data_IF_635372710743
#
_entry.id   IF_635372710743
#
_cell.length_a   1.000
_cell.length_b   1.000
_cell.length_c   1.000
_cell.angle_alpha   90.00
_cell.angle_beta   90.00
_cell.angle_gamma   90.00
#
_symmetry.space_group_name_H-M   'P 1'
#
loop_
_entity.id
_entity.type
_entity.pdbx_description
1 polymer ?
#
# COMPACT_ATOMS: atom_id res chain seq x y z
N UNK A 1 -19.48 -13.51 2.76
CA UNK A 1 -20.89 -14.07 1.98
C UNK A 1 -21.33 -14.93 3.07
N UNK A 2 -22.88 -14.66 3.50
CA UNK A 2 -23.64 -14.95 4.68
C UNK A 2 -24.52 -16.31 3.31
N UNK A 3 -24.38 -16.24 2.23
CA UNK A 3 -24.85 -18.11 1.24
C UNK A 3 -23.89 -19.30 1.28
N UNK A 4 -24.49 -20.02 1.85
CA UNK A 4 -23.79 -21.11 1.70
C UNK A 4 -24.10 -21.75 0.24
N UNK A 5 -23.07 -22.34 -0.71
CA UNK A 5 -23.12 -22.94 -1.52
C UNK A 5 -22.57 -24.29 -1.58
N UNK A 6 -23.20 -25.00 -2.34
CA UNK A 6 -22.89 -26.72 -2.48
C UNK A 6 -22.83 -26.96 -4.02
N UNK A 7 -21.84 -27.88 -4.25
CA UNK A 7 -21.10 -28.19 -5.15
C UNK A 7 -20.72 -29.62 -5.76
N UNK A 8 -21.11 -30.32 -5.92
CA UNK A 8 -21.40 -31.43 -6.58
C UNK A 8 -20.53 -32.18 -7.98
N UNK A 9 -19.21 -32.57 -7.87
CA UNK A 9 -18.07 -33.44 -9.29
C UNK A 9 -19.15 -34.26 -9.54
N UNK A 10 -19.63 -33.96 -11.59
CA UNK A 10 -20.67 -34.84 -12.34
C UNK A 10 -19.64 -35.60 -12.86
N UNK A 11 -18.32 -35.66 -13.10
CA UNK A 11 -17.40 -35.99 -13.82
C UNK A 11 -16.06 -36.64 -12.90
N UNK A 12 -15.48 -37.80 -14.09
CA UNK A 12 -14.04 -38.08 -12.83
C UNK A 12 -13.04 -36.99 -12.95
N UNK A 13 -13.08 -35.55 -14.19
CA UNK A 13 -12.03 -34.91 -14.33
C UNK A 13 -12.78 -33.21 -14.13
N UNK A 14 -14.05 -33.43 -12.53
CA UNK A 14 -14.67 -31.95 -12.57
C UNK A 14 -13.45 -31.16 -11.65
N UNK A 15 -13.06 -29.96 -12.14
CA UNK A 15 -12.25 -29.34 -11.32
C UNK A 15 -13.33 -27.86 -10.68
N UNK A 16 -13.25 -27.70 -9.41
CA UNK A 16 -13.97 -26.32 -8.77
C UNK A 16 -12.86 -25.20 -8.65
N UNK A 17 -13.24 -23.83 -9.13
CA UNK A 17 -12.27 -23.04 -8.77
C UNK A 17 -13.03 -21.84 -8.01
N UNK A 18 -12.35 -21.77 -7.01
CA UNK A 18 -13.56 -20.65 -6.13
C UNK A 18 -12.77 -19.77 -6.13
N UNK A 19 -13.19 -18.23 -6.45
CA UNK A 19 -12.90 -16.87 -6.43
C UNK A 19 -13.39 -16.31 -5.74
N UNK A 20 -12.46 -16.08 -4.31
CA UNK A 20 -13.12 -15.33 -3.45
C UNK A 20 -13.08 -13.60 -3.53
N UNK A 21 -13.72 -12.90 -3.22
CA UNK A 21 -13.43 -11.26 -2.70
C UNK A 21 -13.60 -11.47 -1.30
N UNK A 22 -12.21 -10.47 -0.68
CA UNK A 22 -12.74 -10.37 0.65
C UNK A 22 -12.60 -9.10 1.26
N UNK A 23 -13.65 -8.06 1.32
CA UNK A 23 -13.98 -6.88 1.81
C UNK A 23 -13.43 -7.10 3.52
N UNK A 24 -12.43 -5.48 3.32
CA UNK A 24 -11.95 -5.50 4.91
C UNK A 24 -12.75 -4.91 5.70
N UNK A 25 -12.81 -5.21 6.95
CA UNK A 25 -13.31 -4.67 7.89
C UNK A 25 -12.97 -3.26 9.03
N UNK A 26 -13.63 -2.35 9.11
CA UNK A 26 -13.08 -1.52 10.33
C UNK A 26 -12.00 -1.46 11.03
N UNK A 27 -12.27 -2.50 12.04
CA UNK A 27 -10.97 -3.56 12.93
C UNK A 27 -10.14 -3.30 11.61
N UNK A 28 -10.21 -4.36 10.88
CA UNK A 28 -8.98 -4.68 10.07
C UNK A 28 -8.21 -3.62 9.24
N UNK A 29 -8.91 -2.57 9.31
CA UNK A 29 -8.48 -1.30 8.60
C UNK A 29 -7.59 -0.48 9.42
N UNK A 30 -8.38 -0.29 10.68
CA UNK A 30 -7.30 0.48 11.47
C UNK A 30 -6.39 -0.17 11.77
N UNK A 31 -6.32 -1.49 12.29
CA UNK A 31 -4.80 -2.36 12.79
C UNK A 31 -3.79 -2.40 11.56
N UNK A 32 -4.10 -2.29 10.19
CA UNK A 32 -3.01 -2.13 9.92
C UNK A 32 -2.69 -0.66 9.18
N UNK A 33 -3.36 -0.06 9.72
CA UNK A 33 -2.90 1.38 8.43
C UNK A 33 -2.77 2.35 9.92
N UNK A 34 -2.76 2.27 11.13
CA UNK A 34 -2.42 3.31 12.17
C UNK A 34 -0.58 3.31 12.47
N UNK A 35 -0.35 1.83 12.39
CA UNK A 35 0.93 1.87 12.53
C UNK A 35 1.50 2.07 10.98
N UNK A 36 1.15 2.26 10.41
CA UNK A 36 1.56 2.59 8.82
C UNK A 36 1.69 4.20 8.71
N UNK A 37 0.71 4.71 9.69
CA UNK A 37 0.16 6.55 9.50
C UNK A 37 1.63 6.70 10.86
N UNK A 38 2.13 6.11 11.45
CA UNK A 38 3.38 6.53 12.52
C UNK A 38 4.77 6.19 11.87
N UNK A 39 4.87 5.35 11.61
CA UNK A 39 6.10 4.81 10.81
C UNK A 39 6.18 5.74 9.47
N UNK A 40 5.57 6.45 9.18
CA UNK A 40 6.04 7.84 8.52
C UNK A 40 6.94 8.88 8.94
N UNK A 41 8.08 9.00 9.63
CA UNK A 41 8.68 9.55 10.61
C UNK A 41 9.30 11.46 9.93
N UNK A 42 9.26 11.20 8.86
CA UNK A 42 9.78 12.60 8.40
C UNK A 42 8.48 13.46 7.88
N UNK A 43 7.36 13.09 7.61
CA UNK A 43 6.38 13.47 7.45
C UNK A 43 4.81 13.84 8.97
N UNK A 44 5.54 13.72 9.56
CA UNK A 44 4.41 14.01 11.41
C UNK A 44 5.59 14.91 12.13
N UNK A 45 6.39 16.51 12.30
CA UNK A 45 7.15 16.78 12.92
C UNK A 45 5.58 17.14 14.34
N UNK A 46 4.75 17.69 13.68
CA UNK A 46 3.97 17.96 15.03
C UNK A 46 3.54 16.55 15.90
N UNK A 47 3.65 15.25 15.65
CA UNK A 47 3.85 14.24 16.64
C UNK A 47 4.96 13.95 17.25
N UNK A 48 5.93 14.63 17.36
CA UNK A 48 7.45 14.57 18.16
C UNK A 48 6.99 15.39 19.40
N UNK A 49 6.12 16.76 19.51
CA UNK A 49 6.06 16.85 21.08
C UNK A 49 5.74 15.95 21.81
N UNK A 50 6.22 16.19 23.43
CA UNK A 50 6.30 15.85 24.49
C UNK A 50 5.35 16.60 24.84
N UNK A 51 4.51 15.34 25.68
CA UNK A 51 4.11 15.76 26.81
C UNK A 51 4.84 16.59 28.03
N UNK A 52 4.18 17.92 28.43
CA UNK A 52 4.71 19.14 29.74
C UNK A 52 3.86 19.12 30.67
N UNK A 53 4.87 18.84 32.09
CA UNK A 53 3.64 19.49 33.18
C UNK A 53 4.46 20.11 34.14
N UNK A 54 5.47 20.69 33.58
CA UNK A 54 6.48 21.47 34.13
C UNK A 54 5.32 22.73 34.67
N UNK A 55 5.22 23.18 36.42
CA UNK A 55 4.94 23.70 36.82
C UNK A 55 3.03 23.18 37.31
N UNK A 56 2.93 22.43 37.04
CA UNK A 56 1.90 22.10 37.79
C UNK A 56 2.06 20.90 39.27
N UNK A 57 1.30 21.66 39.97
CA UNK A 57 1.09 21.28 41.56
C UNK A 57 0.80 19.48 41.04
N UNK A 58 1.76 19.00 42.90
CA UNK A 58 1.74 17.92 42.84
C UNK A 58 0.29 16.84 42.99
N UNK A 59 -0.50 15.76 42.81
CA UNK A 59 -1.62 15.47 42.79
C UNK A 59 -1.33 14.43 43.98
N UNK A 60 -2.61 15.07 44.67
CA UNK A 60 -3.02 14.43 45.41
C UNK A 60 -3.80 12.94 45.42
N UNK A 61 -3.45 12.72 44.06
CA UNK A 61 -3.99 11.14 43.67
C UNK A 61 -3.18 10.82 42.28
N UNK A 62 -1.71 10.18 43.41
CA UNK A 62 -1.03 10.18 41.57
C UNK A 62 -1.03 8.64 40.82
N UNK A 63 -1.98 7.98 41.29
CA UNK A 63 -2.51 7.13 40.43
C UNK A 63 -3.69 7.23 39.36
N UNK A 64 -4.34 8.71 39.69
CA UNK A 64 -5.09 8.79 38.79
C UNK A 64 -4.67 9.48 37.19
N UNK A 65 -5.21 8.87 36.48
CA UNK A 65 -4.45 9.38 34.84
C UNK A 65 -4.37 10.77 34.78
N UNK A 66 -4.24 11.87 34.64
CA UNK A 66 -4.34 13.21 34.36
C UNK A 66 -5.14 13.39 33.14
N UNK A 67 -6.24 14.56 33.84
CA UNK A 67 -7.10 14.41 32.20
C UNK A 67 -6.24 15.23 31.08
N UNK A 68 -5.52 16.32 31.51
CA UNK A 68 -4.32 17.17 30.51
C UNK A 68 -3.51 15.98 29.55
N UNK A 69 -3.26 14.57 30.04
CA UNK A 69 -2.25 13.69 29.33
C UNK A 69 -3.07 12.97 28.50
N UNK A 70 -4.53 12.76 28.56
CA UNK A 70 -5.72 12.15 28.48
C UNK A 70 -5.82 12.85 27.27
N UNK A 71 -6.22 14.10 26.94
CA UNK A 71 -6.22 15.09 26.25
C UNK A 71 -4.99 15.06 25.19
N UNK A 72 -4.15 15.13 25.69
CA UNK A 72 -3.06 15.54 24.95
C UNK A 72 -2.48 13.91 23.88
N UNK A 73 -2.74 12.93 24.27
CA UNK A 73 -3.16 11.40 23.80
C UNK A 73 -3.83 11.61 22.72
N UNK A 74 -5.12 12.21 23.34
CA UNK A 74 -6.23 11.89 21.77
C UNK A 74 -6.38 13.15 21.03
N UNK A 75 -5.59 14.17 21.10
CA UNK A 75 -5.12 15.24 20.21
C UNK A 75 -4.07 14.98 18.83
N UNK A 76 -3.19 14.13 19.98
CA UNK A 76 -2.20 13.09 18.93
C UNK A 76 -2.57 12.44 18.23
N UNK A 77 -3.26 11.37 18.59
CA UNK A 77 -4.05 10.51 17.05
C UNK A 77 -5.16 11.54 16.42
N UNK A 78 -5.78 12.30 16.70
CA UNK A 78 -6.64 13.13 15.48
C UNK A 78 -5.84 13.66 14.55
N UNK A 79 -4.69 14.33 15.43
CA UNK A 79 -3.21 14.95 14.34
C UNK A 79 -3.05 13.77 13.20
N UNK A 80 -2.58 12.49 13.85
CA UNK A 80 -1.93 11.78 12.96
C UNK A 80 -3.89 11.06 12.20
N UNK A 81 -4.43 11.26 12.31
CA UNK A 81 -5.92 10.74 11.42
C UNK A 81 -6.00 12.01 10.44
N UNK A 82 -5.54 13.21 11.26
CA UNK A 82 -6.06 14.50 10.56
C UNK A 82 -4.91 14.71 8.65
N UNK A 83 -4.22 13.96 9.09
CA UNK A 83 -3.19 13.59 7.72
C UNK A 83 -4.21 13.36 5.80
N UNK A 84 -4.68 13.46 5.09
CA UNK A 84 -5.23 12.73 4.44
C UNK A 84 -4.70 11.96 3.74
N UNK A 85 -3.57 12.71 3.23
CA UNK A 85 -2.55 12.00 1.97
C UNK A 85 -1.56 10.86 2.34
N UNK A 86 -1.56 10.86 3.92
CA UNK A 86 -1.00 9.44 4.94
C UNK A 86 -1.71 8.61 4.61
N UNK A 87 -2.87 9.18 5.57
CA UNK A 87 -3.86 7.59 5.30
C UNK A 87 -4.04 6.90 3.45
N UNK A 88 -4.61 7.87 2.67
CA UNK A 88 -4.20 7.61 1.47
C UNK A 88 -3.40 6.63 1.08
N UNK A 89 -1.58 6.98 0.85
CA UNK A 89 -0.79 6.72 0.68
C UNK A 89 -0.79 4.88 1.75
N UNK A 90 -1.01 5.25 3.12
CA UNK A 90 -0.90 3.78 3.77
C UNK A 90 -1.81 3.02 3.40
N UNK A 91 -2.98 2.98 2.47
CA UNK A 91 -4.62 2.60 2.28
C UNK A 91 -3.94 1.98 0.69
N UNK A 92 -3.00 2.79 -0.02
CA UNK A 92 -2.55 2.23 -1.58
C UNK A 92 -1.21 1.43 -1.03
N UNK A 93 -0.25 1.88 0.09
CA UNK A 93 0.75 0.19 0.27
C UNK A 93 0.02 -0.91 1.33
N UNK A 94 -0.91 -0.90 1.80
CA UNK A 94 -1.51 -1.69 2.34
C UNK A 94 -2.18 -3.00 0.84
N UNK A 95 -2.78 -2.10 0.50
CA UNK A 95 -4.24 -2.62 -0.68
C UNK A 95 -2.95 -3.36 -1.66
N UNK A 96 -2.06 -2.85 -2.02
CA UNK A 96 -0.65 -3.81 -3.16
C UNK A 96 -0.06 -4.55 -2.69
N UNK A 97 -0.05 -5.01 -1.10
CA UNK A 97 0.63 -5.68 -0.56
C UNK A 97 0.43 -6.99 -0.94
N UNK A 98 1.67 -7.82 -1.78
CA UNK A 98 1.65 -8.97 -1.90
C UNK A 98 1.44 -9.84 -1.22
N UNK A 99 0.80 -11.34 -1.33
CA UNK A 99 0.10 -12.31 -0.55
C UNK A 99 1.17 -13.14 0.34
N UNK A 100 1.13 -13.29 1.28
CA UNK A 100 2.20 -13.71 2.39
C UNK A 100 3.04 -14.69 1.80
N UNK A 101 3.09 -15.40 0.81
CA UNK A 101 3.75 -16.74 0.35
C UNK A 101 3.87 -16.64 -1.26
N UNK A 102 4.14 -14.92 -1.65
CA UNK A 102 4.68 -14.70 -3.27
C UNK A 102 6.10 -14.44 -2.86
N UNK A 103 6.69 -14.86 -3.54
CA UNK A 103 7.81 -14.97 -4.01
C UNK A 103 7.49 -14.50 -5.58
N UNK A 104 8.95 -13.48 -5.47
CA UNK A 104 9.02 -12.46 -6.80
C UNK A 104 10.41 -13.37 -7.49
N UNK A 105 10.74 -13.83 -8.70
CA UNK A 105 12.01 -14.01 -9.00
C UNK A 105 12.05 -12.92 -10.49
N UNK A 106 13.13 -12.57 -10.55
CA UNK A 106 13.28 -11.85 -12.36
C UNK A 106 13.38 -12.71 -13.28
N UNK A 107 12.77 -12.70 -14.61
CA UNK A 107 12.60 -13.16 -15.55
C UNK A 107 13.29 -13.10 -16.76
N UNK A 108 14.74 -13.57 -16.45
CA UNK A 108 15.82 -13.16 -17.71
C UNK A 108 14.83 -13.66 -18.98
N UNK A 109 14.27 -12.58 -19.63
CA UNK A 109 13.81 -13.03 -21.36
C UNK A 109 13.89 -11.86 -21.80
N UNK A 110 14.17 -12.38 -23.42
CA UNK A 110 14.47 -10.87 -24.38
C UNK A 110 12.82 -10.60 -24.16
N UNK A 111 13.09 -8.99 -24.25
CA UNK A 111 11.73 -8.23 -24.20
C UNK A 111 11.85 -7.17 -24.18
N UNK A 112 11.25 -5.68 -24.77
CA UNK A 112 10.94 -4.24 -24.80
C UNK A 112 9.83 -4.06 -24.16
N UNK A 113 8.77 -4.79 -24.72
CA UNK A 113 7.48 -4.16 -23.81
C UNK A 113 7.94 -5.20 -22.41
N UNK A 114 6.68 -4.59 -21.13
CA UNK A 114 6.75 -4.86 -19.80
C UNK A 114 4.86 -6.01 -19.25
N UNK A 115 5.39 -6.48 -18.40
CA UNK A 115 4.22 -7.18 -17.83
C UNK A 115 4.37 -7.13 -16.21
N UNK A 116 3.00 -6.84 -15.39
CA UNK A 116 3.25 -7.39 -14.37
C UNK A 116 3.63 -8.68 -14.14
N UNK A 117 4.39 -9.19 -13.21
CA UNK A 117 4.58 -10.21 -12.93
C UNK A 117 3.29 -11.05 -12.05
N UNK A 118 2.78 -12.17 -12.37
CA UNK A 118 2.00 -12.61 -11.93
C UNK A 118 2.15 -12.69 -10.05
N UNK A 119 0.80 -12.68 -9.33
CA UNK A 119 1.07 -11.90 -8.18
C UNK A 119 1.15 -10.70 -7.98
N UNK A 120 2.26 -10.04 -8.78
CA UNK A 120 2.49 -8.66 -8.81
C UNK A 120 1.28 -7.43 -8.23
N UNK A 121 1.27 -6.69 -7.20
CA UNK A 121 -0.13 -6.26 -7.74
C UNK A 121 0.23 -4.03 -7.38
N UNK A 122 -0.90 -3.93 -8.21
CA UNK A 122 0.12 -2.23 -8.90
C UNK A 122 -1.79 -1.64 -8.71
N UNK A 123 -1.68 -0.48 -7.82
CA UNK A 123 -2.44 0.33 -7.62
C UNK A 123 -2.22 1.99 -7.74
N UNK A 124 -2.60 2.97 -7.93
CA UNK A 124 -2.67 4.57 -7.68
C UNK A 124 -3.79 5.31 -7.57
N UNK A 125 -3.09 6.21 -7.01
CA UNK A 125 -4.43 7.58 -6.65
C UNK A 125 -3.94 9.16 -7.54
N UNK A 126 -4.55 9.89 -7.38
CA UNK A 126 -4.02 11.01 -7.57
C UNK A 126 -2.30 11.56 -7.81
N UNK A 127 -1.72 11.16 -7.29
CA UNK A 127 -0.29 11.35 -6.48
C UNK A 127 0.68 10.59 -6.55
N UNK A 128 0.44 9.21 -6.26
CA UNK A 128 1.45 7.97 -6.33
C UNK A 128 1.04 6.78 -7.13
N UNK A 129 1.50 5.79 -7.07
CA UNK A 129 1.57 4.98 -7.46
C UNK A 129 1.96 3.54 -6.45
N UNK A 130 1.12 2.76 -6.39
CA UNK A 130 1.78 1.58 -5.44
C UNK A 130 2.02 0.54 -6.04
N UNK A 131 3.10 -0.45 -5.44
CA UNK A 131 3.47 -1.74 -6.16
C UNK A 131 4.03 -2.62 -5.07
N UNK A 132 3.57 -3.58 -4.46
CA UNK A 132 3.66 -4.32 -3.76
C UNK A 132 4.26 -3.77 -2.34
N UNK A 133 3.42 -2.75 -1.97
CA UNK A 133 3.41 -2.77 -0.74
C UNK A 133 4.29 -1.72 -0.25
N UNK A 134 5.02 -0.95 -1.38
CA UNK A 134 5.81 0.53 -1.41
C UNK A 134 4.97 1.68 -2.23
N UNK A 135 5.32 2.51 -2.03
CA UNK A 135 4.44 3.78 -2.87
C UNK A 135 5.42 5.17 -3.57
N UNK A 136 5.31 4.96 -4.62
CA UNK A 136 5.84 6.50 -5.44
C UNK A 136 5.25 7.47 -5.92
N UNK A 137 6.17 8.57 -5.95
CA UNK A 137 5.21 9.88 -6.47
C UNK A 137 5.30 9.73 -7.73
N UNK A 138 4.45 9.94 -8.89
CA UNK A 138 4.39 9.87 -9.91
C UNK A 138 3.32 11.77 -10.63
N UNK A 139 4.28 11.71 -11.65
CA UNK A 139 3.17 12.71 -12.04
C UNK A 139 3.39 12.84 -13.83
N UNK A 140 3.16 14.11 -14.12
CA UNK A 140 2.33 14.22 -15.76
C UNK A 140 3.21 13.04 -16.26
N UNK A 141 3.76 12.80 -17.44
CA UNK A 141 3.47 11.76 -18.64
C UNK A 141 3.68 10.26 -17.80
N UNK A 142 4.47 10.47 -17.16
CA UNK A 142 5.45 9.12 -16.23
C UNK A 142 3.69 8.54 -15.41
N UNK A 143 3.12 9.37 -14.76
CA UNK A 143 1.87 8.96 -13.88
C UNK A 143 0.62 8.31 -14.51
N UNK A 144 1.10 8.80 -16.27
CA UNK A 144 -0.45 8.32 -17.07
C UNK A 144 0.38 7.13 -17.60
N UNK A 145 1.54 7.04 -17.85
CA UNK A 145 2.02 5.50 -18.29
C UNK A 145 2.25 4.50 -17.39
N UNK A 146 2.13 4.75 -16.28
CA UNK A 146 1.68 3.94 -14.93
C UNK A 146 0.82 3.95 -14.53
N UNK A 147 -0.04 4.41 -14.63
CA UNK A 147 -1.81 4.27 -14.46
C UNK A 147 -1.96 3.10 -15.28
N UNK A 148 -1.67 3.45 -16.82
CA UNK A 148 -1.34 2.36 -17.90
C UNK A 148 -1.41 1.02 -17.60
N UNK A 149 -0.10 1.03 -16.97
CA UNK A 149 0.57 -0.57 -16.14
C UNK A 149 -0.48 -1.16 -15.80
N UNK A 150 -0.72 -0.32 -14.46
CA UNK A 150 -1.63 -0.48 -13.51
C UNK A 150 -3.08 -1.58 -14.44
N UNK A 151 -3.52 -0.58 -15.12
CA UNK A 151 -5.06 -0.97 -15.57
C UNK A 151 -4.90 -1.98 -16.50
N UNK A 152 -3.57 -2.11 -17.22
CA UNK A 152 -3.71 -3.61 -18.30
C UNK A 152 -2.93 -3.98 -18.34
N UNK A 153 -2.06 -4.29 -16.82
CA UNK A 153 -0.77 -5.46 -17.04
C UNK A 153 0.41 -5.03 -17.60
N UNK A 154 0.15 -4.19 -18.32
CA UNK A 154 1.28 -4.23 -19.74
C UNK A 154 1.97 -2.75 -20.23
N UNK A 155 3.03 -2.83 -20.33
CA UNK A 155 3.49 -1.42 -20.85
C UNK A 155 4.15 -1.86 -21.75
N UNK A 156 3.95 -1.19 -23.13
CA UNK A 156 4.10 -1.55 -24.87
C UNK A 156 5.68 -1.27 -25.21
N UNK A 157 6.39 -1.12 -25.88
CA UNK A 157 7.86 -0.93 -26.07
C UNK A 157 7.78 0.44 -26.21
N UNK A 158 6.74 0.86 -26.81
CA UNK A 158 6.83 2.26 -27.53
C UNK A 158 6.36 3.24 -26.14
N UNK A 159 5.94 2.98 -25.13
CA UNK A 159 5.53 3.72 -24.10
C UNK A 159 6.40 3.65 -23.35
N UNK A 160 6.92 2.47 -22.89
CA UNK A 160 8.21 2.29 -22.40
C UNK A 160 9.73 2.95 -22.43
N UNK A 161 9.30 3.66 -23.87
CA UNK A 161 10.69 4.05 -24.39
C UNK A 161 10.49 5.90 -24.48
N UNK A 162 8.89 6.40 -23.74
CA UNK A 162 8.82 7.38 -23.19
C UNK A 162 8.94 7.81 -21.93
N UNK A 163 9.68 6.78 -21.12
CA UNK A 163 9.50 6.99 -19.53
C UNK A 163 10.63 7.80 -19.22
N UNK A 164 10.49 8.70 -18.28
CA UNK A 164 11.78 9.76 -17.78
C UNK A 164 12.93 8.85 -17.48
N UNK A 165 14.04 9.49 -17.20
CA UNK A 165 14.96 8.86 -16.69
C UNK A 165 14.82 8.19 -15.25
N UNK A 166 14.44 9.04 -14.55
CA UNK A 166 14.18 8.28 -12.98
C UNK A 166 13.01 7.19 -13.25
N UNK A 167 11.72 7.09 -13.97
CA UNK A 167 11.02 6.12 -14.43
C UNK A 167 11.90 5.29 -14.74
N UNK A 168 12.50 5.49 -15.96
CA UNK A 168 12.99 4.09 -16.34
C UNK A 168 13.97 3.38 -15.35
N UNK A 169 14.51 3.90 -14.29
CA UNK A 169 15.23 3.29 -13.06
C UNK A 169 14.28 2.68 -12.32
N UNK A 170 13.59 3.31 -12.01
CA UNK A 170 12.37 2.89 -10.99
C UNK A 170 11.95 1.80 -11.77
N UNK A 171 11.24 1.06 -12.79
CA UNK A 171 11.46 0.24 -13.61
C UNK A 171 12.39 -0.67 -13.56
N UNK A 172 13.29 -0.63 -13.81
CA UNK A 172 14.67 -1.17 -13.82
C UNK A 172 14.88 -1.85 -12.64
N UNK A 173 14.63 -1.36 -11.41
CA UNK A 173 14.63 -1.76 -9.76
C UNK A 173 13.69 -2.96 -9.73
N UNK A 174 12.15 -2.64 -10.43
CA UNK A 174 10.94 -3.62 -10.54
C UNK A 174 11.49 -4.70 -10.91
N UNK A 175 12.10 -4.66 -12.37
CA UNK A 175 12.52 -5.71 -12.93
C UNK A 175 13.64 -6.56 -12.14
N UNK A 176 14.41 -5.87 -11.49
CA UNK A 176 15.61 -6.34 -10.41
C UNK A 176 15.34 -7.57 -9.28
N UNK A 177 13.56 -7.02 -8.59
CA UNK A 177 12.77 -7.23 -8.10
C UNK A 177 11.56 -8.36 -8.59
N UNK A 178 11.88 -8.67 -9.39
CA UNK A 178 10.76 -9.85 -10.27
C UNK A 178 9.50 -9.59 -10.39
N UNK A 179 9.08 -7.78 -10.09
CA UNK A 179 7.87 -7.64 -10.09
C UNK A 179 7.36 -7.15 -11.60
N UNK A 180 7.88 -6.99 -12.35
CA UNK A 180 7.79 -7.12 -13.36
C UNK A 180 8.50 -7.75 -14.54
N UNK A 181 8.05 -8.39 -15.52
CA UNK A 181 8.65 -9.40 -16.31
C UNK A 181 8.96 -8.59 -17.67
N UNK A 182 10.08 -8.79 -18.83
CA UNK A 182 10.25 -8.09 -20.12
C UNK A 182 8.75 -9.22 -20.74
N UNK A 183 8.41 -8.81 -21.90
CA UNK A 183 7.09 -9.40 -22.67
C UNK A 183 7.48 -8.58 -24.28
N UNK A 184 7.45 -9.37 -25.23
CA UNK A 184 7.55 -9.93 -26.72
C UNK A 184 6.26 -8.40 -26.76
#
# INVERSE_FOLDING_TARGET
>A
PLWAHDGVALGADCITASVGFRAPSQQELAQSLLPRLLDADDDLPALQRRYGDAGMAASATPAALPPALQQFAREALQRALAQPRLLERALGEWLSEPKAQQDFEPLLAPGQALRLAPGSRMLYDEQHVFVNGESFRAAGRDARLMRSLADTRQLCAVDRAKLSPAARQLVNEWLEEGWLWPSS
#
